data_IF_030844467162
#
_entry.id   IF_030844467162
#
_cell.length_a   1.000
_cell.length_b   1.000
_cell.length_c   1.000
_cell.angle_alpha   90.00
_cell.angle_beta   90.00
_cell.angle_gamma   90.00
#
_symmetry.space_group_name_H-M   'P 1'
#
loop_
_entity.id
_entity.type
_entity.pdbx_description
1 polymer ?
#
# COMPACT_ATOMS: atom_id res chain seq x y z
N UNK A 1 34.93 -4.04 -46.48
CA UNK A 1 33.66 -4.21 -46.03
C UNK A 1 33.22 -5.46 -45.27
N UNK A 2 31.86 -5.24 -43.91
CA UNK A 2 32.23 -5.36 -42.66
C UNK A 2 30.67 -6.88 -42.68
N UNK A 3 31.09 -7.14 -41.27
CA UNK A 3 30.62 -7.86 -40.39
C UNK A 3 31.40 -8.07 -38.95
N UNK A 4 30.82 -7.21 -37.85
CA UNK A 4 31.60 -7.29 -36.76
C UNK A 4 30.59 -8.11 -35.61
N UNK A 5 31.09 -8.80 -34.93
CA UNK A 5 30.15 -10.15 -34.27
C UNK A 5 30.03 -8.95 -32.63
N UNK A 6 29.51 -8.14 -32.94
CA UNK A 6 29.05 -7.73 -30.69
C UNK A 6 28.86 -8.21 -30.07
N UNK A 7 29.12 -8.94 -29.43
CA UNK A 7 28.66 -9.92 -28.49
C UNK A 7 28.25 -8.99 -27.58
N UNK A 8 26.62 -9.08 -27.58
CA UNK A 8 25.78 -8.79 -26.74
C UNK A 8 25.98 -9.08 -25.30
N UNK A 9 27.08 -8.60 -24.40
CA UNK A 9 26.48 -8.95 -22.71
C UNK A 9 25.16 -8.26 -21.94
N UNK A 10 24.34 -9.11 -22.47
CA UNK A 10 22.75 -8.86 -21.55
C UNK A 10 23.03 -9.01 -19.73
N UNK A 11 23.54 -7.88 -19.19
CA UNK A 11 22.85 -7.67 -17.87
C UNK A 11 22.74 -9.08 -17.00
N UNK A 12 23.32 -9.39 -16.53
CA UNK A 12 23.94 -9.90 -14.93
C UNK A 12 23.16 -9.51 -13.58
N UNK A 13 22.71 -7.92 -14.11
CA UNK A 13 22.81 -7.52 -12.84
C UNK A 13 21.84 -7.40 -11.98
N UNK A 14 20.95 -8.41 -11.63
CA UNK A 14 20.16 -9.33 -10.72
C UNK A 14 20.56 -10.04 -9.74
N UNK A 15 21.84 -10.41 -10.36
CA UNK A 15 22.65 -11.80 -9.64
C UNK A 15 23.34 -11.87 -8.69
N UNK A 16 23.64 -10.20 -8.81
CA UNK A 16 25.13 -9.55 -7.81
C UNK A 16 24.37 -9.39 -6.74
N UNK A 17 23.17 -8.63 -6.51
CA UNK A 17 22.70 -7.74 -5.41
C UNK A 17 22.06 -8.66 -4.43
N UNK A 18 21.75 -10.17 -4.65
CA UNK A 18 21.74 -10.87 -3.49
C UNK A 18 22.59 -11.41 -2.96
N UNK A 19 24.07 -11.01 -3.45
CA UNK A 19 24.98 -11.28 -2.82
C UNK A 19 25.56 -10.77 -1.60
N UNK A 20 25.12 -9.40 -1.61
CA UNK A 20 25.18 -8.56 -0.25
C UNK A 20 24.03 -7.86 -0.14
N UNK A 21 23.13 -8.95 0.65
CA UNK A 21 22.10 -8.37 1.42
C UNK A 21 22.72 -8.49 3.02
N UNK A 22 22.51 -7.97 4.09
CA UNK A 22 22.35 -8.04 5.40
C UNK A 22 21.21 -8.20 5.93
N UNK A 23 21.35 -8.96 7.15
CA UNK A 23 20.05 -9.99 7.99
C UNK A 23 20.18 -8.12 8.48
N UNK A 24 18.22 -8.05 9.22
CA UNK A 24 17.63 -7.22 9.65
C UNK A 24 18.28 -6.58 11.10
N UNK A 25 19.03 -7.82 11.97
CA UNK A 25 19.99 -7.59 13.34
C UNK A 25 21.22 -6.43 12.95
N UNK A 26 21.68 -6.88 11.54
CA UNK A 26 22.69 -6.19 10.99
C UNK A 26 22.70 -4.78 10.13
N UNK A 27 21.78 -4.72 9.62
CA UNK A 27 20.83 -3.37 9.10
C UNK A 27 20.73 -2.80 10.24
N UNK A 28 20.02 -2.62 11.20
CA UNK A 28 20.12 -1.37 12.01
C UNK A 28 21.28 -0.99 12.63
N UNK A 29 22.06 -1.85 13.15
CA UNK A 29 23.62 -1.40 13.60
C UNK A 29 24.48 -0.82 12.68
N UNK A 30 23.97 -1.46 11.44
CA UNK A 30 24.67 0.04 10.33
C UNK A 30 24.20 1.22 9.98
N UNK A 31 22.90 1.14 10.20
CA UNK A 31 21.93 2.64 10.02
C UNK A 31 22.30 3.04 11.20
N UNK A 32 22.52 2.89 12.80
CA UNK A 32 22.64 3.09 14.03
C UNK A 32 21.44 4.08 14.45
N UNK A 33 20.48 2.69 13.83
CA UNK A 33 18.90 3.34 14.45
C UNK A 33 18.42 1.81 14.77
N UNK A 34 17.21 2.22 15.94
CA UNK A 34 16.58 1.11 16.37
C UNK A 34 15.72 -0.47 15.84
N UNK A 35 15.85 -1.03 16.56
CA UNK A 35 15.28 -1.98 15.26
C UNK A 35 13.78 -1.75 14.96
N UNK A 36 13.26 -1.05 15.83
CA UNK A 36 11.73 -1.19 15.54
C UNK A 36 11.27 0.06 14.43
N UNK A 37 12.49 1.14 14.64
CA UNK A 37 12.60 2.10 13.55
C UNK A 37 13.08 1.18 12.23
N UNK A 38 13.95 0.89 12.48
CA UNK A 38 14.05 -0.03 10.96
C UNK A 38 13.41 -1.08 10.35
N UNK A 39 12.26 -1.87 11.43
CA UNK A 39 10.89 -2.02 10.91
C UNK A 39 9.82 -1.35 10.28
N UNK A 40 10.17 -0.02 11.31
CA UNK A 40 9.12 1.29 10.62
C UNK A 40 9.40 1.83 9.40
N UNK A 41 10.80 1.78 9.04
CA UNK A 41 11.22 1.91 7.23
C UNK A 41 10.54 1.26 6.34
N UNK A 42 11.33 -0.09 6.53
CA UNK A 42 11.05 -1.28 5.99
C UNK A 42 8.92 -1.18 5.79
N UNK A 43 8.42 -1.32 6.50
CA UNK A 43 6.98 -0.74 6.78
C UNK A 43 6.39 0.36 5.88
N UNK A 44 6.80 1.41 5.69
CA UNK A 44 6.57 2.77 5.24
C UNK A 44 7.56 2.63 3.88
N UNK A 45 8.18 1.35 3.38
CA UNK A 45 9.17 1.78 2.03
C UNK A 45 10.10 2.95 2.03
N UNK A 46 10.63 3.11 3.29
CA UNK A 46 11.47 3.96 3.10
C UNK A 46 12.77 3.29 3.02
N UNK A 47 13.20 2.09 3.53
CA UNK A 47 13.54 0.92 2.97
C UNK A 47 13.48 -0.10 2.19
N UNK A 48 13.98 -1.01 1.48
CA UNK A 48 13.69 -1.49 0.29
C UNK A 48 14.57 -3.42 1.31
N UNK A 49 13.53 -4.17 1.15
CA UNK A 49 13.92 -5.95 1.26
C UNK A 49 14.03 -6.18 0.40
N UNK A 50 14.75 -7.32 0.10
CA UNK A 50 14.66 -8.80 -0.70
C UNK A 50 14.37 -10.22 0.30
N UNK A 51 13.60 -10.82 -0.26
CA UNK A 51 13.19 -11.99 0.45
C UNK A 51 14.68 -12.97 0.77
N UNK A 52 14.84 -13.75 1.49
CA UNK A 52 15.78 -14.47 1.65
C UNK A 52 15.39 -15.72 1.05
N UNK A 53 16.28 -16.70 0.23
CA UNK A 53 15.95 -17.33 -0.66
C UNK A 53 15.88 -19.16 0.01
N UNK A 54 16.34 -19.26 2.07
CA UNK A 54 16.89 -20.02 2.78
C UNK A 54 15.30 -19.99 3.37
N UNK A 55 14.74 -18.95 3.71
CA UNK A 55 13.52 -19.07 4.50
C UNK A 55 12.49 -17.17 3.98
N UNK A 56 11.06 -17.98 3.50
CA UNK A 56 9.85 -16.71 3.34
C UNK A 56 10.07 -15.62 4.33
N UNK A 57 10.41 -16.09 5.98
CA UNK A 57 10.52 -15.23 6.90
C UNK A 57 11.41 -14.05 7.35
N UNK A 58 12.96 -14.11 7.11
CA UNK A 58 14.05 -13.69 6.97
C UNK A 58 14.59 -12.51 5.96
N UNK A 59 14.06 -11.18 6.22
CA UNK A 59 14.02 -10.24 5.49
C UNK A 59 15.24 -9.62 5.53
N UNK A 60 16.29 -9.35 3.97
CA UNK A 60 17.23 -9.14 4.66
C UNK A 60 17.30 -7.56 3.49
N UNK A 61 17.99 -7.45 3.95
CA UNK A 61 18.71 -5.42 3.04
C UNK A 61 19.75 -5.09 2.51
N UNK A 62 19.37 -5.41 1.22
CA UNK A 62 20.70 -4.58 0.39
C UNK A 62 21.98 -4.17 0.94
N UNK A 63 22.95 -4.05 0.64
CA UNK A 63 24.15 -3.09 1.60
C UNK A 63 23.97 -2.01 0.96
N UNK A 64 23.88 -1.62 -0.84
CA UNK A 64 23.86 -0.57 -1.44
C UNK A 64 22.20 0.26 -1.01
N UNK A 65 21.53 -0.87 -0.49
CA UNK A 65 19.86 0.35 -0.39
C UNK A 65 20.67 1.16 1.31
N UNK A 66 21.56 0.24 2.00
CA UNK A 66 22.00 0.73 3.46
C UNK A 66 22.87 1.99 3.15
N UNK A 67 23.92 2.02 2.21
CA UNK A 67 24.89 3.15 1.79
C UNK A 67 23.71 4.32 1.03
N UNK A 68 23.03 3.82 0.65
CA UNK A 68 22.13 4.94 -0.03
C UNK A 68 21.24 6.03 0.82
N UNK A 69 21.00 4.94 1.46
CA UNK A 69 19.83 5.84 3.07
C UNK A 69 21.33 6.28 3.67
N UNK A 70 22.39 6.21 4.19
CA UNK A 70 23.54 6.79 4.90
C UNK A 70 23.89 7.87 3.52
N UNK A 71 24.01 7.86 2.45
CA UNK A 71 24.34 8.85 2.13
C UNK A 71 22.79 9.78 1.42
N UNK A 72 22.07 9.97 2.39
CA UNK A 72 20.89 10.97 2.52
C UNK A 72 21.65 12.07 3.23
N UNK A 73 21.25 13.38 2.79
CA UNK A 73 21.72 14.35 3.66
C UNK A 73 21.03 14.62 5.18
N UNK A 74 21.47 15.27 6.03
CA UNK A 74 21.25 14.77 7.20
C UNK A 74 20.69 13.79 7.80
N UNK A 75 21.46 12.40 7.25
CA UNK A 75 21.63 11.19 8.25
C UNK A 75 22.30 10.90 9.70
N UNK A 76 21.41 10.76 10.48
CA UNK A 76 20.37 9.88 10.68
C UNK A 76 18.53 10.52 10.80
N UNK A 77 19.12 11.75 10.92
CA UNK A 77 17.95 12.64 11.42
C UNK A 77 17.14 12.96 10.42
N UNK A 78 17.29 13.14 9.05
CA UNK A 78 16.20 13.30 8.33
C UNK A 78 15.37 11.56 7.96
N UNK A 79 16.00 10.16 8.13
CA UNK A 79 15.34 9.67 7.76
C UNK A 79 14.45 9.35 9.43
N UNK A 80 14.67 9.63 10.66
CA UNK A 80 13.87 9.51 11.99
C UNK A 80 12.77 10.57 11.83
N UNK A 81 13.21 11.79 11.29
CA UNK A 81 11.49 12.42 10.89
C UNK A 81 10.68 11.67 10.03
N UNK A 82 11.22 10.95 8.84
CA UNK A 82 9.94 10.58 7.98
C UNK A 82 9.17 9.51 8.77
N UNK A 83 10.37 8.77 9.48
CA UNK A 83 10.14 7.75 10.60
C UNK A 83 8.60 8.16 11.27
N UNK A 84 8.85 9.39 11.83
CA UNK A 84 8.17 9.91 13.06
C UNK A 84 6.73 10.16 13.11
N UNK A 85 5.89 8.69 14.13
CA UNK A 85 5.03 8.68 14.73
C UNK A 85 4.55 9.83 15.80
N UNK A 86 3.72 10.41 15.93
CA UNK A 86 2.70 11.11 16.30
C UNK A 86 1.40 10.38 16.62
N UNK A 87 0.97 11.13 17.88
CA UNK A 87 -0.13 10.49 18.64
C UNK A 87 -1.37 11.73 18.23
N UNK A 88 -2.55 11.94 19.01
CA UNK A 88 -3.23 12.93 18.59
C UNK A 88 -3.09 14.22 18.84
N UNK A 89 -2.45 14.17 20.15
CA UNK A 89 -2.20 15.74 20.77
C UNK A 89 -1.21 16.54 19.88
N UNK A 90 0.29 15.65 19.62
CA UNK A 90 0.92 16.14 19.03
C UNK A 90 0.72 16.39 16.93
N UNK A 91 0.08 15.42 17.00
CA UNK A 91 -0.49 15.77 15.72
C UNK A 91 -1.35 16.90 15.09
N UNK A 92 -2.20 17.49 16.17
CA UNK A 92 -3.19 18.47 16.23
C UNK A 92 -2.06 19.93 16.38
N UNK A 93 -1.14 19.97 16.92
CA UNK A 93 -0.29 20.79 17.23
C UNK A 93 0.32 21.26 15.46
N UNK A 94 1.16 19.74 15.10
CA UNK A 94 1.69 20.03 13.70
C UNK A 94 0.65 20.37 12.45
N UNK A 95 -0.75 20.26 12.65
CA UNK A 95 -1.39 20.73 12.24
C UNK A 95 -2.01 22.40 12.28
N UNK A 96 -1.96 22.63 13.35
CA UNK A 96 -2.21 23.80 13.94
C UNK A 96 -3.42 23.76 14.40
N UNK A 97 -4.23 22.90 15.01
CA UNK A 97 -5.93 22.27 15.18
C UNK A 97 -6.21 22.18 16.89
N UNK A 98 -7.23 22.07 16.96
CA UNK A 98 -7.66 21.82 18.78
C UNK A 98 -7.59 20.30 18.37
N UNK A 99 -7.51 18.92 19.23
CA UNK A 99 -7.49 18.08 19.37
C UNK A 99 -8.44 16.82 19.22
N UNK A 100 -9.84 17.79 19.11
CA UNK A 100 -11.14 17.94 18.93
C UNK A 100 -11.29 17.67 17.13
N UNK A 101 -10.50 18.59 16.76
CA UNK A 101 -10.74 18.57 15.35
C UNK A 101 -10.07 18.23 14.40
N UNK A 102 -8.81 17.59 14.85
CA UNK A 102 -7.75 16.48 14.62
C UNK A 102 -8.69 15.19 14.82
N UNK A 103 -9.08 14.84 15.52
CA UNK A 103 -10.11 13.34 15.67
C UNK A 103 -11.03 13.58 15.00
N UNK A 104 -12.08 14.28 14.74
CA UNK A 104 -13.05 14.58 13.66
C UNK A 104 -12.12 14.55 12.39
N UNK A 105 -10.91 14.93 11.88
CA UNK A 105 -10.24 14.81 10.72
C UNK A 105 -9.91 13.43 10.33
N UNK A 106 -9.56 12.60 11.06
CA UNK A 106 -9.03 11.83 11.53
C UNK A 106 -10.08 10.33 11.33
N UNK A 107 -10.68 10.57 11.92
CA UNK A 107 -12.15 9.77 11.54
C UNK A 107 -13.04 9.73 10.30
N UNK A 108 -12.83 10.70 10.00
CA UNK A 108 -13.40 11.07 8.68
C UNK A 108 -12.73 10.51 7.52
N UNK A 109 -11.54 9.80 7.83
CA UNK A 109 -11.03 9.66 6.35
C UNK A 109 -9.76 10.72 6.10
N UNK A 110 -9.86 12.05 6.32
CA UNK A 110 -8.97 13.26 5.65
C UNK A 110 -7.02 12.51 5.97
N UNK A 111 -6.93 11.52 6.55
CA UNK A 111 -6.06 10.94 6.80
C UNK A 111 -5.63 9.46 7.84
N UNK A 112 -4.64 8.67 7.45
CA UNK A 112 -5.22 7.39 7.85
C UNK A 112 -4.19 7.31 9.20
N UNK A 113 -4.00 6.75 10.27
CA UNK A 113 -2.70 5.84 11.00
C UNK A 113 -1.88 4.67 10.40
N UNK A 114 -1.04 5.11 10.71
CA UNK A 114 -0.22 3.94 10.40
C UNK A 114 0.20 2.85 11.43
N UNK A 115 0.16 3.16 12.57
CA UNK A 115 -0.14 1.67 13.61
C UNK A 115 -0.96 2.38 14.53
N UNK A 116 -1.13 1.73 15.67
CA UNK A 116 -1.90 1.64 16.79
C UNK A 116 -1.37 0.86 17.77
N UNK A 117 -1.48 1.06 19.06
CA UNK A 117 -0.89 0.45 20.30
C UNK A 117 -2.49 0.57 20.97
N UNK A 118 -2.41 -0.29 22.24
CA UNK A 118 -3.17 -0.25 23.13
C UNK A 118 -2.66 0.37 24.75
N UNK A 119 -3.58 0.80 25.31
CA UNK A 119 -3.37 1.75 26.50
C UNK A 119 -3.21 0.49 27.77
N UNK A 120 -3.17 1.07 28.50
CA UNK A 120 -3.34 0.29 29.88
C UNK A 120 -4.72 0.28 30.23
N UNK A 121 -5.57 0.69 29.74
CA UNK A 121 -6.74 0.46 29.50
C UNK A 121 -7.87 0.27 28.36
N UNK A 122 -6.73 -0.62 27.87
CA UNK A 122 -7.17 -1.31 26.23
C UNK A 122 -7.83 -0.49 25.28
N UNK A 123 -7.64 0.80 25.36
CA UNK A 123 -8.37 1.95 24.26
C UNK A 123 -7.15 2.13 23.19
N UNK A 124 -7.63 2.39 21.94
CA UNK A 124 -6.39 2.23 20.78
C UNK A 124 -6.04 3.49 20.73
N UNK A 125 -4.87 3.63 21.00
CA UNK A 125 -3.81 5.27 20.47
C UNK A 125 -3.87 4.48 19.16
N UNK A 126 -4.07 5.32 18.06
CA UNK A 126 -3.30 5.64 16.81
C UNK A 126 -2.39 6.40 16.41
N UNK A 127 -1.43 6.21 15.76
CA UNK A 127 -0.29 6.76 15.50
C UNK A 127 0.58 7.13 14.20
N UNK A 128 0.18 8.70 13.79
CA UNK A 128 0.13 8.93 12.35
C UNK A 128 1.59 9.49 11.79
N UNK A 129 1.51 8.99 10.72
CA UNK A 129 3.03 9.96 10.49
C UNK A 129 3.51 11.29 10.43
N UNK A 130 3.92 12.28 10.81
CA UNK A 130 4.37 13.13 10.75
C UNK A 130 4.74 14.19 9.98
N UNK A 131 5.49 13.83 8.72
CA UNK A 131 5.16 13.76 7.22
C UNK A 131 4.00 14.31 6.82
N UNK A 132 2.81 12.75 6.62
CA UNK A 132 2.08 12.91 5.76
C UNK A 132 1.04 13.75 6.79
N UNK A 133 1.08 14.33 7.60
CA UNK A 133 0.24 15.35 8.68
C UNK A 133 0.28 16.57 8.20
N UNK A 134 2.11 17.30 7.57
CA UNK A 134 2.73 18.01 7.14
C UNK A 134 2.02 18.37 5.72
N UNK A 135 1.96 16.87 5.01
CA UNK A 135 1.40 17.19 3.52
C UNK A 135 0.05 17.72 3.68
N UNK A 136 -0.81 16.71 4.21
CA UNK A 136 -2.24 17.70 4.59
C UNK A 136 -2.57 18.88 4.58
N UNK A 137 -1.52 19.46 5.61
CA UNK A 137 -1.33 21.38 6.20
C UNK A 137 -1.07 21.92 5.07
N UNK A 138 -0.19 21.58 4.05
CA UNK A 138 -0.14 22.04 2.82
C UNK A 138 -0.96 21.81 1.64
N UNK A 139 -1.21 21.03 1.54
CA UNK A 139 -1.85 20.53 0.41
C UNK A 139 -3.91 20.72 0.58
N UNK A 140 -3.62 20.41 1.84
CA UNK A 140 -5.60 21.06 2.06
C UNK A 140 -5.82 21.69 3.35
N UNK A 141 -5.13 22.88 3.41
CA UNK A 141 -5.20 24.16 4.54
C UNK A 141 -6.87 24.32 4.58
N UNK A 142 -8.08 24.22 4.16
CA UNK A 142 -9.15 24.59 4.16
C UNK A 142 -9.68 23.45 5.17
N UNK A 143 -9.17 22.36 4.90
CA UNK A 143 -9.73 21.03 5.99
C UNK A 143 -9.01 21.49 7.26
N UNK A 144 -8.63 22.19 7.75
CA UNK A 144 -8.04 22.92 9.28
C UNK A 144 -8.51 24.14 9.83
N UNK A 145 -9.43 24.98 8.87
CA UNK A 145 -9.82 25.98 9.24
C UNK A 145 -11.25 25.94 8.61
N UNK A 146 -12.29 27.31 9.68
CA UNK A 146 -13.43 27.17 9.06
C UNK A 146 -14.45 25.87 9.60
N UNK A 147 -15.66 25.70 8.90
CA UNK A 147 -16.47 24.76 8.79
C UNK A 147 -15.81 23.42 8.35
N UNK A 148 -16.28 22.30 8.69
CA UNK A 148 -15.88 21.26 7.92
C UNK A 148 -17.09 20.79 6.88
N UNK A 149 -15.72 20.14 5.60
CA UNK A 149 -17.03 20.10 4.44
C UNK A 149 -18.52 19.68 4.42
N UNK A 150 -19.73 19.79 4.10
CA UNK A 150 -20.78 19.06 4.44
C UNK A 150 -20.53 17.28 4.34
N UNK A 151 -19.81 16.83 3.36
CA UNK A 151 -19.89 16.01 3.06
C UNK A 151 -18.94 15.00 4.33
N UNK A 152 -18.07 15.31 4.68
CA UNK A 152 -17.43 15.30 5.92
C UNK A 152 -18.17 14.86 7.38
N UNK A 153 -19.21 15.88 7.32
CA UNK A 153 -20.23 15.95 8.77
C UNK A 153 -21.07 14.78 8.26
N UNK A 154 -21.53 14.71 7.19
CA UNK A 154 -22.62 13.71 7.27
C UNK A 154 -21.52 12.20 7.62
N UNK A 155 -20.70 12.04 7.51
CA UNK A 155 -19.40 10.88 7.64
C UNK A 155 -19.66 10.50 8.99
N UNK A 156 -18.94 12.04 9.46
CA UNK A 156 -18.95 11.84 10.93
C UNK A 156 -20.69 11.73 11.74
N UNK A 157 -21.43 12.23 11.16
CA UNK A 157 -22.88 12.09 12.16
C UNK A 157 -23.38 11.15 11.67
N UNK A 158 -23.34 9.93 10.61
CA UNK A 158 -23.21 8.27 10.59
C UNK A 158 -22.59 7.77 11.59
N UNK A 159 -21.48 8.24 12.19
CA UNK A 159 -20.74 7.83 13.52
C UNK A 159 -19.28 6.88 13.25
N UNK A 160 -19.63 6.80 11.68
CA UNK A 160 -18.56 6.10 11.41
C UNK A 160 -16.90 6.49 11.78
N UNK A 161 -15.78 5.13 11.69
CA UNK A 161 -14.97 5.88 12.08
C UNK A 161 -13.76 5.20 10.99
N UNK A 162 -13.02 6.08 10.73
CA UNK A 162 -12.24 5.52 8.96
C UNK A 162 -11.31 5.13 9.54
N UNK A 163 -10.41 5.21 10.23
CA UNK A 163 -9.12 4.98 11.11
C UNK A 163 -8.68 3.82 11.04
N UNK A 164 -9.59 2.49 11.31
CA UNK A 164 -9.35 1.35 11.39
C UNK A 164 -9.25 0.62 9.60
N UNK A 165 -10.67 1.16 8.80
CA UNK A 165 -10.37 0.89 7.44
C UNK A 165 -9.20 1.62 7.16
N UNK A 166 -8.89 2.50 6.98
CA UNK A 166 -7.44 3.76 6.06
C UNK A 166 -6.22 2.46 6.78
N UNK A 167 -6.23 2.46 8.37
CA UNK A 167 -5.40 1.40 8.59
C UNK A 167 -5.32 0.15 7.64
N UNK A 168 -6.04 -0.84 7.22
CA UNK A 168 -6.14 -1.93 6.90
C UNK A 168 -5.64 -1.95 5.77
N UNK A 169 -6.22 -1.19 4.79
CA UNK A 169 -6.27 -0.61 3.70
C UNK A 169 -4.58 -0.71 3.20
N UNK A 170 -3.94 0.30 4.53
CA UNK A 170 -2.77 0.54 4.09
C UNK A 170 -1.85 -0.86 4.32
N UNK A 171 -2.11 -1.26 5.29
CA UNK A 171 -1.34 -2.76 5.76
C UNK A 171 -1.57 -3.88 4.31
N UNK A 172 -2.59 -4.01 3.96
CA UNK A 172 -3.35 -4.81 2.55
C UNK A 172 -2.05 -4.73 1.48
N UNK A 173 -2.37 -3.10 1.09
CA UNK A 173 -1.10 -2.62 -0.44
C UNK A 173 -0.31 -2.52 0.12
N UNK A 174 0.49 -2.83 1.68
CA UNK A 174 1.96 -2.98 1.86
C UNK A 174 2.44 -4.27 1.81
N UNK A 175 1.30 -4.97 2.00
CA UNK A 175 1.82 -6.72 2.01
C UNK A 175 1.53 -6.83 0.45
N UNK A 176 0.56 -6.53 -0.54
CA UNK A 176 0.99 -7.04 -1.95
C UNK A 176 1.90 -6.33 -2.50
N UNK A 177 2.13 -5.25 -2.07
CA UNK A 177 3.57 -4.61 -2.77
C UNK A 177 4.60 -5.46 -2.85
N UNK A 178 4.85 -5.88 -1.42
CA UNK A 178 5.62 -6.61 -1.04
C UNK A 178 6.25 -8.20 -1.68
N UNK A 179 5.53 -8.79 -2.38
CA UNK A 179 5.26 -10.35 -3.05
C UNK A 179 4.80 -10.28 -4.46
N UNK A 180 5.60 -10.94 -5.19
CA UNK A 180 5.65 -11.24 -6.27
C UNK A 180 4.44 -12.49 -6.56
N UNK A 181 4.51 -13.07 -5.31
CA UNK A 181 4.02 -14.34 -5.80
C UNK A 181 2.41 -14.07 -5.48
N UNK A 182 1.46 -14.27 -6.17
CA UNK A 182 0.15 -14.15 -6.53
C UNK A 182 -0.33 -14.55 -5.68
N UNK A 183 0.22 -16.09 -4.90
CA UNK A 183 -0.54 -16.02 -3.47
C UNK A 183 -0.68 -16.08 -2.51
N UNK A 184 0.40 -15.40 -2.12
CA UNK A 184 0.61 -14.20 -0.85
C UNK A 184 0.16 -13.03 -0.76
N UNK A 185 -0.14 -12.37 -2.09
CA UNK A 185 -1.15 -11.32 -3.01
C UNK A 185 -2.95 -11.68 -2.17
N UNK A 186 -3.13 -12.72 -2.68
CA UNK A 186 -4.33 -13.30 -2.19
C UNK A 186 -4.37 -13.19 -0.52
N UNK A 187 -3.56 -13.86 -0.10
CA UNK A 187 -3.47 -14.40 1.40
C UNK A 187 -3.43 -12.98 1.96
N UNK A 188 -3.13 -12.13 1.58
CA UNK A 188 -3.34 -10.40 1.65
C UNK A 188 -4.40 -9.86 1.87
N UNK A 189 -5.42 -10.03 1.02
CA UNK A 189 -6.47 -9.48 1.21
C UNK A 189 -7.52 -10.59 1.54
N UNK A 190 -7.32 -11.82 1.88
CA UNK A 190 -8.30 -13.17 2.58
C UNK A 190 -7.97 -12.47 4.29
N UNK A 191 -6.84 -11.85 4.67
CA UNK A 191 -5.95 -11.34 5.92
C UNK A 191 -7.08 -10.80 6.68
N UNK A 192 -8.17 -9.82 6.09
CA UNK A 192 -9.04 -9.39 6.59
C UNK A 192 -10.85 -9.65 6.63
N UNK A 193 -10.76 -10.56 5.98
CA UNK A 193 -11.61 -10.89 5.74
C UNK A 193 -12.82 -12.22 6.84
N UNK A 194 -13.80 -12.11 7.28
CA UNK A 194 -14.34 -13.03 8.46
C UNK A 194 -13.94 -14.56 8.02
N UNK A 195 -13.86 -15.17 8.16
CA UNK A 195 -14.01 -16.90 8.27
C UNK A 195 -15.40 -17.51 6.96
N UNK A 196 -16.25 -16.63 7.62
CA UNK A 196 -17.67 -16.86 6.41
C UNK A 196 -17.65 -16.62 5.44
N UNK A 197 -17.08 -15.16 5.27
CA UNK A 197 -17.03 -14.56 3.86
C UNK A 197 -15.88 -15.47 3.33
N UNK A 198 -14.68 -15.89 3.98
CA UNK A 198 -13.33 -16.15 2.87
C UNK A 198 -13.90 -18.01 2.77
N UNK A 199 -15.15 -18.37 3.54
CA UNK A 199 -15.65 -19.73 2.66
C UNK A 199 -16.11 -20.03 1.88
N UNK A 200 -17.58 -19.04 1.54
CA UNK A 200 -18.38 -17.93 0.56
C UNK A 200 -17.34 -18.10 -0.58
N UNK A 201 -16.43 -17.10 -0.68
CA UNK A 201 -15.16 -16.55 -1.53
C UNK A 201 -14.31 -17.85 -2.12
N UNK A 202 -13.85 -18.62 -1.20
CA UNK A 202 -12.82 -19.85 -1.60
C UNK A 202 -13.59 -21.15 -0.85
N UNK A 203 -14.24 -21.65 -2.09
CA UNK A 203 -15.06 -22.98 -1.30
C UNK A 203 -14.10 -24.29 -1.08
N UNK A 204 -12.77 -24.48 -1.92
CA UNK A 204 -12.25 -25.61 -1.82
C UNK A 204 -11.30 -25.13 -0.60
N UNK A 205 -11.14 -26.09 0.42
CA UNK A 205 -10.37 -26.41 1.39
C UNK A 205 -8.87 -26.06 1.72
N UNK A 206 -8.40 -26.79 0.54
CA UNK A 206 -6.88 -26.51 0.28
C UNK A 206 -6.41 -25.34 -0.23
N UNK A 207 -6.87 -24.75 -1.17
CA UNK A 207 -6.67 -23.22 -1.16
C UNK A 207 -6.60 -22.25 0.26
N UNK A 208 -7.88 -22.64 0.65
CA UNK A 208 -7.94 -21.45 2.27
C UNK A 208 -6.64 -22.18 3.19
N UNK A 209 -5.90 -23.67 3.12
CA UNK A 209 -5.01 -23.77 3.83
C UNK A 209 -3.95 -23.49 3.60
N UNK A 210 -3.89 -22.73 2.46
CA UNK A 210 -2.49 -22.20 1.76
C UNK A 210 -2.46 -21.30 1.74
N UNK A 211 -3.56 -19.99 1.96
CA UNK A 211 -4.09 -19.01 2.15
C UNK A 211 -3.55 -18.88 3.74
N UNK A 212 -4.30 -18.92 4.58
CA UNK A 212 -3.89 -19.06 5.87
C UNK A 212 -2.31 -19.09 6.28
N UNK A 213 -1.54 -20.36 5.68
CA UNK A 213 -0.19 -20.70 5.91
C UNK A 213 0.48 -18.95 5.25
N UNK A 214 -0.16 -18.40 4.03
CA UNK A 214 0.52 -17.28 3.47
C UNK A 214 0.17 -16.16 4.56
N UNK A 215 -0.93 -16.15 5.26
CA UNK A 215 -1.62 -15.32 5.96
C UNK A 215 -0.44 -14.16 5.96
N UNK A 216 -0.05 -12.82 5.85
CA UNK A 216 0.85 -11.76 6.86
C UNK A 216 0.32 -10.91 7.81
N UNK A 217 1.23 -10.80 8.79
CA UNK A 217 1.23 -10.05 9.87
C UNK A 217 1.13 -8.70 9.70
N UNK A 218 -0.23 -8.63 10.00
CA UNK A 218 -0.65 -7.44 9.61
C UNK A 218 -0.59 -6.24 11.04
N UNK A 219 -0.32 -6.86 11.78
CA UNK A 219 -0.02 -5.77 13.50
C UNK A 219 1.55 -6.45 14.49
N UNK A 220 1.96 -5.64 14.75
CA UNK A 220 2.71 -5.95 15.59
C UNK A 220 2.27 -6.14 17.64
N UNK A 221 0.94 -5.56 17.58
CA UNK A 221 0.40 -5.62 18.63
C UNK A 221 0.31 -7.31 19.32
N UNK A 222 1.15 -7.57 20.26
CA UNK A 222 0.58 -8.91 21.42
C UNK A 222 0.23 -8.70 22.51
N UNK A 223 -1.33 -8.37 22.38
CA UNK A 223 -2.42 -8.61 23.44
C UNK A 223 -2.32 -9.70 24.18
N UNK A 224 -1.99 -9.48 25.96
CA UNK A 224 -2.05 -10.52 26.63
C UNK A 224 -3.36 -10.85 27.01
N UNK A 225 -4.31 -9.94 27.26
CA UNK A 225 -6.03 -10.24 28.00
C UNK A 225 -6.44 -10.48 26.63
N UNK A 226 -7.84 -11.05 27.26
CA UNK A 226 -8.80 -11.79 25.82
C UNK A 226 -9.28 -10.47 25.48
N UNK A 227 -9.97 -9.53 26.57
CA UNK A 227 -10.11 -8.28 26.23
C UNK A 227 -9.50 -7.57 24.60
N UNK A 228 -8.24 -7.58 25.03
CA UNK A 228 -7.04 -6.84 24.65
C UNK A 228 -7.64 -7.70 23.00
N UNK A 229 -7.09 -9.02 22.69
CA UNK A 229 -7.36 -9.77 21.90
C UNK A 229 -8.73 -9.46 21.08
N UNK A 230 -9.87 -9.02 21.36
CA UNK A 230 -11.12 -9.11 21.24
C UNK A 230 -11.06 -7.70 20.06
N UNK A 231 -10.51 -6.44 20.86
CA UNK A 231 -10.11 -4.51 20.23
C UNK A 231 -9.16 -5.39 18.98
N UNK A 232 -8.13 -5.96 19.41
CA UNK A 232 -7.20 -6.01 17.75
C UNK A 232 -7.82 -6.97 17.38
N UNK A 233 -8.84 -8.02 17.55
CA UNK A 233 -9.20 -8.77 16.50
C UNK A 233 -10.18 -8.21 15.36
N UNK A 234 -11.31 -6.98 15.83
CA UNK A 234 -12.11 -6.13 15.95
C UNK A 234 -11.48 -4.92 14.55
N UNK A 235 -9.91 -4.66 15.11
CA UNK A 235 -9.49 -3.95 14.17
C UNK A 235 -8.65 -4.26 12.94
N UNK A 236 -8.40 -5.93 13.22
CA UNK A 236 -7.93 -6.62 11.72
C UNK A 236 -9.02 -7.02 10.74
N UNK A 237 -10.70 -7.16 11.45
CA UNK A 237 -11.56 -7.69 10.36
C UNK A 237 -11.81 -6.49 9.49
N UNK A 238 -12.47 -6.44 8.57
CA UNK A 238 -13.22 -5.44 7.88
C UNK A 238 -14.92 -5.99 8.09
N UNK A 239 -15.55 -5.06 8.02
CA UNK A 239 -16.82 -4.65 8.66
C UNK A 239 -17.78 -4.01 7.78
N UNK A 240 -17.69 -3.30 7.92
CA UNK A 240 -17.75 -2.43 6.35
C UNK A 240 -18.32 -3.55 4.96
N UNK A 241 -19.75 -3.39 4.37
CA UNK A 241 -19.68 -4.13 3.16
C UNK A 241 -19.21 -3.79 1.70
N UNK A 242 -18.51 -2.02 1.63
CA UNK A 242 -18.63 -2.11 0.93
C UNK A 242 -16.67 -2.25 0.83
N UNK A 243 -16.58 -2.53 2.22
CA UNK A 243 -14.81 -2.83 2.73
C UNK A 243 -14.37 -4.30 2.32
N UNK A 244 -15.77 -4.97 2.36
CA UNK A 244 -15.58 -6.43 2.67
C UNK A 244 -15.71 -6.79 1.05
N UNK A 245 -16.53 -6.14 0.07
CA UNK A 245 -16.51 -6.33 -1.43
C UNK A 245 -14.96 -5.80 -2.01
N UNK A 246 -14.64 -4.76 -1.53
CA UNK A 246 -13.11 -4.52 -2.16
C UNK A 246 -12.01 -5.55 -2.11
N UNK A 247 -11.83 -6.22 -0.68
CA UNK A 247 -11.35 -7.44 -0.70
C UNK A 247 -11.87 -8.45 -1.07
N UNK A 248 -13.12 -9.02 -1.17
CA UNK A 248 -13.34 -9.42 -2.28
C UNK A 248 -12.90 -10.12 -3.26
N UNK A 249 -13.26 -8.87 -3.73
CA UNK A 249 -12.87 -8.72 -5.79
C UNK A 249 -11.00 -8.46 -5.67
N UNK A 250 -10.35 -7.99 -4.63
CA UNK A 250 -9.53 -8.35 -4.84
C UNK A 250 -8.48 -9.59 -4.43
N UNK A 251 -9.17 -10.43 -3.89
CA UNK A 251 -9.21 -11.87 -3.46
C UNK A 251 -9.09 -12.61 -4.81
N UNK A 252 -10.16 -12.44 -5.72
CA UNK A 252 -10.65 -13.76 -6.40
C UNK A 252 -9.64 -12.56 -7.76
N UNK A 253 -9.15 -11.66 -8.23
CA UNK A 253 -8.32 -11.15 -8.96
C UNK A 253 -7.20 -11.77 -8.81
N UNK A 254 -6.37 -12.09 -7.73
CA UNK A 254 -5.02 -12.61 -7.40
C UNK A 254 -5.25 -13.98 -6.91
N UNK A 255 -6.39 -14.79 -6.48
CA UNK A 255 -6.55 -16.64 -6.97
C UNK A 255 -6.55 -16.75 -8.58
N UNK A 256 -7.32 -15.74 -8.95
CA UNK A 256 -6.88 -16.23 -10.66
C UNK A 256 -6.03 -16.24 -11.47
N UNK A 257 -4.67 -15.03 -10.90
CA UNK A 257 -3.41 -14.99 -11.35
C UNK A 257 -2.72 -16.34 -10.53
N UNK A 258 -3.33 -16.54 -9.64
CA UNK A 258 -1.77 -17.98 -9.06
C UNK A 258 -2.81 -19.30 -9.20
N UNK A 259 -3.75 -19.49 -9.77
CA UNK A 259 -4.69 -20.69 -10.46
C UNK A 259 -3.72 -20.72 -11.94
N UNK A 260 -3.77 -19.96 -12.54
CA UNK A 260 -3.28 -19.46 -13.91
C UNK A 260 -1.33 -20.17 -13.76
N UNK A 261 -0.84 -19.52 -12.84
CA UNK A 261 0.31 -19.68 -12.87
C UNK A 261 0.57 -20.51 -12.77
N UNK A 262 0.08 -21.55 -11.29
CA UNK A 262 0.14 -22.89 -11.38
C UNK A 262 -0.33 -24.35 -12.91
N UNK A 263 -0.87 -23.79 -13.38
CA UNK A 263 -1.74 -24.27 -14.61
C UNK A 263 -0.77 -24.44 -15.63
N UNK A 264 -0.09 -23.34 -15.96
CA UNK A 264 1.41 -23.20 -16.32
C UNK A 264 2.44 -24.07 -15.97
N UNK A 265 2.82 -24.10 -15.01
CA UNK A 265 3.63 -25.04 -14.12
C UNK A 265 3.66 -26.29 -14.46
N UNK A 266 2.16 -26.89 -14.46
CA UNK A 266 1.98 -28.24 -14.47
C UNK A 266 2.14 -28.50 -15.87
N UNK A 267 3.41 -29.45 -16.59
CA UNK A 267 3.69 -29.75 -17.78
C UNK A 267 2.16 -30.85 -18.03
N UNK A 268 1.61 -30.41 -19.36
CA UNK A 268 0.62 -31.19 -19.82
C UNK A 268 1.45 -32.72 -19.38
N UNK A 269 0.81 -33.37 -18.37
CA UNK A 269 0.88 -34.88 -18.55
C UNK A 269 -0.79 -35.00 -19.22
N UNK A 270 -0.37 -35.69 -20.51
CA UNK A 270 -1.08 -36.46 -21.08
C UNK A 270 -1.96 -36.10 -22.07
N UNK A 271 -1.66 -35.25 -23.24
CA UNK A 271 -2.24 -35.02 -24.29
C UNK A 271 -1.86 -36.88 -25.10
N UNK A 272 -2.68 -37.71 -24.82
CA UNK A 272 -3.30 -38.66 -25.78
C UNK A 272 -4.14 -38.33 -26.42
N UNK A 273 -3.57 -38.62 -27.98
CA UNK A 273 -4.80 -37.79 -28.69
C UNK A 273 -5.77 -39.36 -29.22
N UNK A 274 -6.88 -38.85 -28.39
CA UNK A 274 -8.28 -40.15 -28.44
C UNK A 274 -8.58 -39.18 -30.13
N UNK A 275 -8.74 -39.78 -31.15
CA UNK A 275 -9.21 -39.41 -32.36
C UNK A 275 -10.89 -38.77 -32.19
N UNK A 276 -11.36 -37.90 -33.04
CA UNK A 276 -12.35 -37.91 -33.79
C UNK A 276 -13.81 -37.91 -33.19
N UNK A 277 -14.31 -37.40 -33.03
CA UNK A 277 -16.07 -37.14 -33.17
C UNK A 277 -16.48 -36.08 -33.17
N UNK A 278 -16.87 -35.42 -34.08
CA UNK A 278 -17.75 -33.76 -34.47
C UNK A 278 -19.21 -34.33 -33.73
N UNK A 279 -19.34 -33.20 -33.21
CA UNK A 279 -20.85 -32.49 -34.03
C UNK A 279 -21.39 -31.54 -32.91
N UNK A 280 -21.15 -30.54 -32.87
CA UNK A 280 -22.47 -29.24 -32.88
C UNK A 280 -23.37 -28.72 -31.61
N UNK A 281 -22.92 -27.02 -32.00
CA UNK A 281 -24.05 -26.59 -31.09
C UNK A 281 -23.89 -24.83 -31.20
N UNK A 282 -24.36 -24.22 -31.89
CA UNK A 282 -24.41 -23.16 -32.07
C UNK A 282 -24.46 -22.13 -30.96
N UNK A 283 -24.43 -20.63 -30.49
CA UNK A 283 -24.81 -19.82 -29.63
C UNK A 283 -23.98 -18.73 -29.67
N UNK A 284 -24.34 -17.89 -30.26
CA UNK A 284 -24.02 -15.89 -30.11
C UNK A 284 -24.36 -15.52 -29.00
N UNK A 285 -23.42 -15.00 -28.59
CA UNK A 285 -23.74 -12.86 -28.42
C UNK A 285 -24.46 -12.78 -26.87
N UNK A 286 -23.69 -11.74 -26.17
CA UNK A 286 -23.96 -10.93 -25.23
C UNK A 286 -23.29 -10.13 -24.59
N UNK A 287 -22.76 -8.63 -25.07
CA UNK A 287 -21.83 -7.64 -25.09
C UNK A 287 -22.52 -7.41 -23.46
N UNK A 288 -21.48 -7.13 -22.85
CA UNK A 288 -21.72 -6.04 -21.16
C UNK A 288 -20.22 -5.39 -21.28
N UNK A 289 -20.14 -4.45 -21.81
CA UNK A 289 -19.25 -3.38 -21.60
C UNK A 289 -18.69 -2.83 -19.95
N UNK A 290 -17.98 -2.57 -19.65
CA UNK A 290 -17.05 -2.79 -18.19
C UNK A 290 -18.17 -1.04 -17.88
N UNK A 291 -19.07 -1.13 -17.04
CA UNK A 291 -19.68 0.20 -16.35
C UNK A 291 -18.31 1.17 -15.98
N UNK A 292 -18.20 2.19 -15.48
CA UNK A 292 -16.90 2.60 -14.60
C UNK A 292 -17.62 2.97 -13.62
N UNK A 293 -17.06 2.51 -12.83
CA UNK A 293 -17.56 3.47 -11.31
C UNK A 293 -16.25 4.15 -10.66
N UNK A 294 -16.45 5.52 -9.77
CA UNK A 294 -15.89 6.54 -9.72
C UNK A 294 -14.63 6.21 -8.69
N UNK A 295 -13.77 5.80 -9.04
CA UNK A 295 -12.36 6.14 -8.42
C UNK A 295 -12.24 7.05 -7.34
N UNK A 296 -12.46 7.38 -6.63
CA UNK A 296 -12.64 8.61 -5.19
C UNK A 296 -11.04 8.62 -4.78
N UNK A 297 -9.90 9.36 -5.80
CA UNK A 297 -8.79 9.60 -5.66
C UNK A 297 -8.77 10.02 -4.48
N UNK A 298 -7.65 9.26 -3.19
CA UNK A 298 -7.41 9.55 -2.44
C UNK A 298 -6.01 8.89 -2.33
N UNK A 299 -5.46 9.45 -2.71
CA UNK A 299 -3.71 9.36 -3.24
C UNK A 299 -2.96 10.32 -2.43
N UNK A 300 -2.16 9.76 -1.35
CA UNK A 300 -1.49 10.55 -0.91
C UNK A 300 -1.02 11.26 -1.57
N UNK A 301 -0.54 12.66 -1.23
CA UNK A 301 0.40 13.66 -1.82
C UNK A 301 1.73 13.57 -2.44
N UNK A 302 2.21 12.29 -2.06
CA UNK A 302 3.46 11.86 -1.87
C UNK A 302 3.81 11.39 -3.43
N UNK A 303 2.59 10.52 -4.17
CA UNK A 303 3.10 9.95 -5.58
C UNK A 303 3.23 10.88 -6.53
N UNK A 304 2.54 12.57 -6.31
CA UNK A 304 2.56 13.13 -7.14
C UNK A 304 4.27 13.63 -7.44
N UNK A 305 5.36 13.70 -6.42
CA UNK A 305 6.76 14.38 -6.62
C UNK A 305 7.31 13.48 -7.59
N UNK A 306 7.11 12.09 -7.58
CA UNK A 306 7.81 11.42 -8.41
C UNK A 306 8.08 11.19 -10.55
N UNK A 307 7.14 11.83 -10.50
CA UNK A 307 7.35 12.23 -12.37
C UNK A 307 8.02 13.48 -13.02
N UNK A 308 8.74 13.23 -13.27
CA UNK A 308 9.32 14.75 -14.21
C UNK A 308 8.52 15.39 -15.62
N UNK A 309 7.96 16.49 -15.22
CA UNK A 309 7.06 17.67 -16.11
C UNK A 309 7.50 16.56 -17.55
N UNK A 310 6.55 16.41 -18.16
CA UNK A 310 7.14 16.37 -20.09
C UNK A 310 7.74 17.63 -20.21
N UNK A 311 8.95 17.59 -21.01
CA UNK A 311 9.40 18.79 -21.55
C UNK A 311 8.63 19.62 -22.79
N UNK A 312 8.20 20.74 -22.11
CA UNK A 312 7.09 21.50 -23.67
C UNK A 312 8.16 22.15 -24.00
N UNK A 313 8.13 21.62 -25.29
CA UNK A 313 8.83 22.21 -26.34
C UNK A 313 8.07 24.02 -26.64
N UNK A 314 8.76 25.07 -26.38
CA UNK A 314 8.12 25.90 -26.73
C UNK A 314 8.64 26.62 -28.12
N UNK A 315 7.34 26.53 -29.09
CA UNK A 315 7.20 26.85 -30.42
C UNK A 315 6.72 28.37 -30.29
N UNK A 316 7.15 29.14 -31.50
CA UNK A 316 7.59 30.91 -31.04
C UNK A 316 6.03 31.22 -31.31
N UNK A 317 5.94 32.70 -30.44
CA UNK A 317 5.05 33.81 -30.88
C UNK A 317 5.16 34.94 -31.67
N UNK A 318 4.02 35.16 -32.52
CA UNK A 318 3.85 35.97 -33.18
C UNK A 318 3.35 37.51 -32.51
N UNK A 319 4.14 38.02 -33.16
CA UNK A 319 4.15 39.47 -32.92
C UNK A 319 3.23 40.69 -32.72
N UNK A 320 2.53 41.71 -31.50
CA UNK A 320 1.90 42.29 -31.15
C UNK A 320 1.53 43.26 -31.74
N UNK A 321 0.28 43.57 -32.08
CA UNK A 321 -0.30 44.25 -33.10
C UNK A 321 -1.14 45.68 -31.28
N UNK A 322 -0.54 47.08 -31.18
CA UNK A 322 -0.41 48.16 -30.77
C UNK A 322 -1.48 48.53 -31.25
N UNK A 323 -2.11 48.74 -29.67
CA UNK A 323 -3.19 49.79 -29.78
C UNK A 323 -2.68 51.13 -29.35
N UNK A 324 -3.40 52.47 -29.04
CA UNK A 324 -2.86 53.75 -28.82
C UNK A 324 -3.53 54.24 -27.36
N UNK A 325 -3.10 54.69 -26.49
CA UNK A 325 -4.02 54.90 -25.40
C UNK A 325 -4.78 56.32 -25.91
N UNK A 326 -5.40 57.17 -25.50
CA UNK A 326 -5.94 58.25 -25.15
C UNK A 326 -6.48 58.60 -23.93
N UNK A 327 -6.13 60.41 -23.39
CA UNK A 327 -6.07 60.53 -22.02
C UNK A 327 -7.03 61.11 -21.40
N UNK A 328 -7.70 61.16 -20.66
CA UNK A 328 -8.27 61.94 -19.41
C UNK A 328 -8.38 63.32 -19.65
N UNK A 329 -9.40 63.41 -19.21
CA UNK A 329 -9.78 64.57 -18.96
C UNK A 329 -10.63 64.58 -17.28
#
# INVERSE_FOLDING_TARGET
MPVGLVRAEKTGTRETDAVEAVPMGEAHRMLGIRPRELELAVELGALSTVASRRESRHRRVPVAELARVRAEEGFPATLRERLRLVGAREGAGLLGVTAVRFTRLARAGCFGPVRFSLNRYRAVVWLYLASELRDVAECRPALLRGPLPEGLLRVLAEGEDWRPRHWRNRRIAQAVRRTDDPWAAAAAHAAVLTPEVLEEAVPDPAERARLAELRPELTTARPESLAARRVVRGLLTADGEDEVLRHRLGLTLALSTARSARSRCRPEREHRPAGNAEAGGAGRAGGGGPVPLPLGDFLPCHEARQSPPPAVDPSPRAPAAAVRAVPRR
#
